data_IF_150545050043
#
_entry.id   IF_150545050043
#
_cell.length_a   1.000
_cell.length_b   1.000
_cell.length_c   1.000
_cell.angle_alpha   90.00
_cell.angle_beta   90.00
_cell.angle_gamma   90.00
#
_symmetry.space_group_name_H-M   'P 1'
#
loop_
_entity.id
_entity.type
_entity.pdbx_description
1 polymer ?
#
# COMPACT_ATOMS: atom_id res chain seq x y z
N UNK A 1 -2.75 11.72 17.43
CA UNK A 1 -1.10 11.73 17.64
C UNK A 1 -0.73 10.46 17.65
N UNK A 2 -0.87 9.78 18.83
CA UNK A 2 -0.43 7.78 18.87
C UNK A 2 -0.46 7.12 17.67
N UNK A 3 -1.60 7.40 17.21
CA UNK A 3 -2.28 6.36 15.82
C UNK A 3 -1.31 6.76 15.14
N UNK A 4 -1.46 7.88 14.82
CA UNK A 4 -0.42 8.41 13.02
C UNK A 4 0.45 7.76 13.54
N UNK A 5 1.23 7.98 14.51
CA UNK A 5 3.03 7.95 14.73
C UNK A 5 2.78 6.59 14.76
N UNK A 6 2.41 5.34 15.08
CA UNK A 6 2.33 4.08 14.78
C UNK A 6 2.11 3.60 13.68
N UNK A 7 1.42 4.12 12.75
CA UNK A 7 0.81 3.69 11.50
C UNK A 7 2.38 4.10 10.77
N UNK A 8 2.86 5.26 10.87
CA UNK A 8 4.29 5.65 10.25
C UNK A 8 5.25 5.02 10.66
N UNK A 9 5.86 4.70 11.77
CA UNK A 9 6.52 3.34 11.95
C UNK A 9 6.43 2.57 11.37
N UNK A 10 5.55 1.89 11.01
CA UNK A 10 5.06 0.47 10.28
C UNK A 10 5.63 1.06 9.03
N UNK A 11 4.90 1.72 8.11
CA UNK A 11 5.36 2.13 7.09
C UNK A 11 6.39 2.27 6.57
N UNK A 12 7.32 2.66 7.51
CA UNK A 12 9.03 3.17 7.47
C UNK A 12 9.36 1.58 7.70
N UNK A 13 8.94 0.75 8.51
CA UNK A 13 9.58 -0.51 8.49
C UNK A 13 9.45 -1.43 7.15
N UNK A 14 8.15 -1.36 6.82
CA UNK A 14 7.67 -2.10 5.98
C UNK A 14 8.27 -1.09 4.07
N UNK A 15 8.57 0.23 4.17
CA UNK A 15 9.45 0.73 3.00
C UNK A 15 11.20 0.24 3.16
N UNK A 16 11.62 0.25 4.38
CA UNK A 16 13.22 -0.24 4.24
C UNK A 16 13.12 -1.97 4.00
N UNK A 17 11.88 -2.27 4.16
CA UNK A 17 11.71 -3.73 3.89
C UNK A 17 11.84 -4.09 2.70
N UNK A 18 11.18 -3.32 1.99
CA UNK A 18 11.19 -3.51 0.67
C UNK A 18 12.69 -3.01 -0.33
N UNK A 19 13.30 -2.11 0.19
CA UNK A 19 14.17 -2.07 -0.11
C UNK A 19 15.65 -3.32 0.33
N UNK A 20 15.07 -4.26 1.14
CA UNK A 20 16.15 -5.43 1.14
C UNK A 20 15.83 -6.46 0.15
N UNK A 21 14.59 -6.23 -0.56
CA UNK A 21 14.71 -7.28 -2.15
C UNK A 21 14.37 -6.95 -3.59
N UNK A 22 15.01 -7.74 -4.41
CA UNK A 22 14.92 -7.24 -5.85
C UNK A 22 14.35 -7.78 -6.85
N UNK A 23 13.64 -7.26 -7.95
CA UNK A 23 12.84 -7.80 -8.53
C UNK A 23 11.13 -7.72 -8.28
N UNK A 24 10.73 -9.02 -8.43
CA UNK A 24 9.45 -9.88 -8.42
C UNK A 24 9.09 -10.77 -6.77
N UNK A 25 10.55 -10.45 -6.58
CA UNK A 25 10.68 -11.51 -5.21
C UNK A 25 9.23 -11.10 -3.78
N UNK A 26 8.69 -11.62 -3.27
CA UNK A 26 8.01 -11.07 -2.22
C UNK A 26 8.42 -10.18 -1.27
N UNK A 27 7.75 -9.51 -0.49
CA UNK A 27 8.11 -8.29 0.74
C UNK A 27 8.84 -9.42 1.84
N UNK A 28 9.72 -9.26 2.12
CA UNK A 28 10.76 -9.82 3.30
C UNK A 28 9.45 -10.04 4.47
N UNK A 29 8.42 -9.13 4.93
CA UNK A 29 7.42 -9.20 6.36
C UNK A 29 6.24 -9.35 5.34
N UNK A 30 5.92 -10.16 3.99
CA UNK A 30 4.50 -10.57 4.12
C UNK A 30 3.56 -11.65 4.91
N UNK A 31 4.85 -13.03 4.90
CA UNK A 31 4.25 -13.69 5.54
C UNK A 31 4.07 -13.87 6.61
N UNK A 32 4.69 -12.79 7.73
CA UNK A 32 4.69 -12.62 9.04
C UNK A 32 3.59 -11.53 9.18
N UNK A 33 3.32 -10.35 8.44
CA UNK A 33 2.68 -9.42 8.64
C UNK A 33 0.96 -9.90 8.57
N UNK A 34 0.72 -11.17 7.49
CA UNK A 34 -0.45 -11.62 6.94
C UNK A 34 -0.88 -12.51 8.41
N UNK A 35 0.15 -13.69 8.79
CA UNK A 35 0.05 -14.72 9.86
C UNK A 35 -0.34 -13.75 11.41
N UNK A 36 0.22 -12.72 12.18
CA UNK A 36 0.32 -12.02 12.84
C UNK A 36 -0.59 -11.24 12.69
N UNK A 37 -2.00 -11.16 11.73
CA UNK A 37 -3.04 -10.50 11.73
C UNK A 37 -2.91 -8.87 11.55
N UNK A 38 -1.28 -8.27 11.15
CA UNK A 38 -1.05 -7.26 11.38
C UNK A 38 -1.64 -6.06 10.41
N UNK A 39 -1.61 -7.08 8.27
CA UNK A 39 -2.48 -6.32 7.78
C UNK A 39 -3.76 -5.97 7.70
N UNK A 40 -4.78 -7.14 8.23
CA UNK A 40 -5.90 -7.09 8.68
C UNK A 40 -6.49 -5.54 9.71
N UNK A 41 -5.64 -5.79 10.46
CA UNK A 41 -5.00 -4.41 11.35
C UNK A 41 -5.03 -3.48 11.00
N UNK A 42 -4.32 -2.87 9.82
CA UNK A 42 -3.87 -1.77 9.48
C UNK A 42 -5.32 -1.38 8.21
N UNK A 43 -5.30 -2.19 7.57
CA UNK A 43 -7.05 -2.02 6.89
C UNK A 43 -8.31 -1.70 7.20
N UNK A 44 -8.42 -2.42 9.33
CA UNK A 44 -9.49 -2.19 9.49
C UNK A 44 -8.82 -0.60 10.20
N UNK A 45 -8.01 0.03 10.34
CA UNK A 45 -7.73 1.15 10.71
C UNK A 45 -7.88 2.08 9.64
N UNK A 46 -7.26 2.01 8.06
CA UNK A 46 -7.71 2.85 7.30
C UNK A 46 -9.47 2.67 7.02
N UNK A 47 -10.38 2.26 7.16
CA UNK A 47 -11.78 2.08 7.49
C UNK A 47 -12.29 2.70 8.10
N UNK A 48 -11.92 2.73 9.89
CA UNK A 48 -12.36 3.33 10.52
C UNK A 48 -11.72 4.96 10.82
N UNK A 49 -10.57 5.09 10.48
CA UNK A 49 -10.26 6.26 10.17
C UNK A 49 -10.58 7.63 9.13
N UNK A 50 -10.70 8.79 9.72
CA UNK A 50 -11.03 10.21 9.14
C UNK A 50 -10.11 10.74 8.53
N UNK A 51 -8.98 10.85 9.28
CA UNK A 51 -7.68 11.31 9.11
C UNK A 51 -7.33 10.51 7.75
N UNK A 52 -7.04 11.39 6.39
CA UNK A 52 -5.53 11.27 5.66
C UNK A 52 -5.12 10.82 5.43
N UNK A 53 -4.28 11.22 6.64
CA UNK A 53 -2.50 10.68 6.54
C UNK A 53 -2.83 9.79 7.12
N UNK A 54 -3.39 9.24 8.32
CA UNK A 54 -3.68 7.88 8.70
C UNK A 54 -3.91 6.75 7.00
N UNK A 55 -5.22 7.10 6.75
CA UNK A 55 -5.51 6.41 5.35
C UNK A 55 -4.35 6.07 4.30
N UNK A 56 -3.35 7.05 4.02
CA UNK A 56 -2.33 7.35 3.43
C UNK A 56 -1.26 6.18 3.58
N UNK A 57 -1.13 6.40 5.05
CA UNK A 57 0.12 5.67 5.57
C UNK A 57 -0.77 4.03 5.30
N UNK A 58 -1.83 4.19 6.05
CA UNK A 58 -2.40 2.41 5.73
C UNK A 58 -2.30 2.20 4.45
N UNK A 59 -3.03 2.59 3.24
CA UNK A 59 -2.45 1.76 1.76
C UNK A 59 -1.43 1.75 1.27
N UNK A 60 -0.86 2.52 1.86
CA UNK A 60 0.63 2.44 1.51
C UNK A 60 1.44 1.26 1.93
N UNK A 61 1.43 0.88 3.33
CA UNK A 61 1.71 0.24 3.98
C UNK A 61 1.10 -1.08 3.40
N UNK A 62 -0.20 -1.76 3.09
CA UNK A 62 -0.43 -2.94 2.36
C UNK A 62 -0.16 -2.74 1.25
N UNK A 63 -0.15 -1.66 0.37
CA UNK A 63 0.12 -1.99 -1.06
C UNK A 63 1.82 -2.87 -1.72
N UNK A 64 2.77 -2.10 -0.54
CA UNK A 64 4.40 -2.09 -0.63
C UNK A 64 4.43 -3.84 0.01
N UNK A 65 3.76 -4.23 1.43
CA UNK A 65 4.28 -5.74 2.19
C UNK A 65 3.06 -6.73 0.83
N UNK A 66 2.04 -6.19 -0.17
CA UNK A 66 1.65 -7.39 -0.94
C UNK A 66 2.73 -7.05 -2.12
N UNK A 67 3.76 -6.83 -2.03
CA UNK A 67 4.48 -6.34 -3.18
C UNK A 67 4.64 -8.45 -3.74
N UNK A 68 4.35 -8.47 -5.07
CA UNK A 68 4.09 -9.71 -6.18
C UNK A 68 3.38 -10.59 -5.72
N UNK A 69 2.43 -10.13 -4.48
CA UNK A 69 1.49 -11.53 -4.03
C UNK A 69 -0.12 -10.50 -4.02
N UNK A 70 -0.73 -11.33 -4.59
CA UNK A 70 -2.44 -11.00 -4.65
C UNK A 70 -2.68 -10.11 -3.08
N UNK A 71 -3.70 -9.38 -3.40
CA UNK A 71 -4.79 -9.54 -2.39
C UNK A 71 -5.79 -9.43 -2.11
N UNK A 72 -6.13 -11.25 -1.57
CA UNK A 72 -7.21 -12.19 -1.78
C UNK A 72 -8.48 -11.47 -1.76
N UNK A 73 -8.70 -10.55 -0.70
CA UNK A 73 -9.80 -9.80 -0.25
C UNK A 73 -10.06 -8.87 -1.57
N UNK A 74 -10.99 -8.93 -2.39
CA UNK A 74 -11.19 -7.91 -3.14
C UNK A 74 -11.87 -6.51 -2.86
N UNK A 75 -12.30 -6.05 -1.51
CA UNK A 75 -12.88 -5.14 -1.13
C UNK A 75 -11.92 -4.62 -0.71
N UNK A 76 -11.10 -4.70 0.13
CA UNK A 76 -9.63 -3.99 0.24
C UNK A 76 -8.55 -4.51 -0.77
N UNK A 77 -9.04 -5.03 -1.98
CA UNK A 77 -7.90 -4.72 -3.40
C UNK A 77 -7.97 -3.33 -4.09
N UNK A 78 -9.22 -3.42 -3.98
CA UNK A 78 -9.89 -2.17 -4.86
C UNK A 78 -10.19 -0.76 -4.00
N UNK A 79 -10.45 -0.35 -2.58
CA UNK A 79 -10.03 0.45 -1.68
C UNK A 79 -8.96 0.37 -1.73
N UNK A 80 -7.87 0.00 -1.30
CA UNK A 80 -6.73 -0.06 -1.46
C UNK A 80 -5.61 0.62 -3.08
N UNK A 81 -6.27 -0.09 -3.70
CA UNK A 81 -5.83 0.35 -5.30
C UNK A 81 -6.48 1.52 -5.26
N UNK A 82 -7.78 2.03 -4.97
CA UNK A 82 -8.44 3.01 -5.41
C UNK A 82 -7.75 4.66 -4.53
N UNK A 83 -7.44 3.84 -2.91
CA UNK A 83 -7.01 5.38 -2.03
C UNK A 83 -5.46 5.37 -3.44
N UNK A 84 -4.69 4.84 -3.17
CA UNK A 84 -3.43 4.80 -3.75
C UNK A 84 -3.32 5.28 -5.36
N UNK A 85 -4.46 5.29 -6.06
CA UNK A 85 -4.87 6.07 -7.21
C UNK A 85 -4.80 7.78 -6.93
N UNK A 86 -5.58 7.62 -6.32
CA UNK A 86 -6.16 9.12 -5.94
C UNK A 86 -4.85 10.12 -5.63
N UNK A 87 -3.90 9.13 -4.13
CA UNK A 87 -2.82 9.78 -3.77
C UNK A 87 -1.91 10.93 -5.17
N UNK A 88 -1.65 9.40 -6.12
CA UNK A 88 -0.53 10.01 -7.15
C UNK A 88 -1.49 10.88 -7.80
N UNK A 89 -2.25 11.28 -7.96
CA UNK A 89 -3.29 12.00 -8.76
C UNK A 89 -3.07 14.12 -8.31
N UNK A 90 -2.90 13.87 -6.53
CA UNK A 90 -2.44 15.03 -6.22
C UNK A 90 -1.62 15.34 -5.80
N UNK A 91 -2.26 16.88 -6.61
CA UNK A 91 -0.76 17.82 -6.88
C UNK A 91 0.03 18.53 -6.22
N UNK A 92 -0.67 18.78 -4.66
CA UNK A 92 -0.09 19.23 -3.55
C UNK A 92 0.43 18.65 -2.27
N UNK A 93 0.52 17.12 -2.48
CA UNK A 93 1.06 16.02 -1.31
C UNK A 93 2.51 16.17 -1.35
N UNK A 94 2.46 15.62 -0.34
CA UNK A 94 4.09 15.59 0.10
C UNK A 94 4.88 14.55 -0.71
N UNK A 95 6.10 14.94 -1.12
CA UNK A 95 6.60 14.12 -2.25
C UNK A 95 6.74 12.51 -2.08
N UNK A 96 7.28 12.52 -0.68
CA UNK A 96 8.00 11.09 -0.20
C UNK A 96 6.81 10.00 -0.11
N UNK A 97 5.13 10.76 -0.20
CA UNK A 97 3.75 10.22 -0.09
C UNK A 97 3.57 9.69 -1.36
N UNK A 98 3.99 10.55 -2.17
CA UNK A 98 3.39 10.41 -3.56
C UNK A 98 4.68 9.43 -3.95
N UNK A 99 5.95 9.37 -3.84
CA UNK A 99 7.07 8.13 -4.49
C UNK A 99 6.47 6.92 -3.48
N UNK A 100 5.92 6.94 -2.12
CA UNK A 100 5.79 5.66 -1.56
C UNK A 100 4.37 5.41 -2.05
N UNK A 101 3.18 5.93 -2.73
CA UNK A 101 2.40 5.55 -2.99
C UNK A 101 2.57 4.67 -4.52
N UNK A 102 3.40 5.21 -5.03
CA UNK A 102 3.87 5.25 -7.29
C UNK A 102 4.55 3.86 -6.49
N UNK A 103 5.37 3.61 -5.42
CA UNK A 103 6.30 2.56 -4.95
C UNK A 103 4.63 0.86 -4.87
N UNK A 104 3.89 1.66 -3.57
CA UNK A 104 3.20 0.55 -3.54
C UNK A 104 2.23 0.15 -4.61
N UNK A 105 1.91 1.05 -5.73
CA UNK A 105 1.29 0.79 -7.14
C UNK A 105 2.16 -0.24 -7.82
N UNK A 106 3.39 0.14 -7.98
CA UNK A 106 4.49 -0.86 -8.76
C UNK A 106 4.68 -2.14 -8.22
N UNK A 107 4.63 -2.48 -6.65
CA UNK A 107 4.30 -3.10 -6.00
C UNK A 107 3.27 -4.43 -6.31
N UNK A 108 2.62 -3.87 -6.27
CA UNK A 108 0.89 -4.68 -6.22
C UNK A 108 0.77 -4.80 -7.60
N UNK A 109 1.02 -4.27 -8.72
CA UNK A 109 1.40 -4.65 -10.46
C UNK A 109 2.46 -5.94 -10.62
N UNK A 110 2.70 -6.01 -9.37
CA UNK A 110 3.68 -7.68 -10.07
C UNK A 110 2.81 -8.66 -10.00
N UNK A 111 1.80 -8.45 -9.63
CA UNK A 111 0.86 -9.67 -9.09
C UNK A 111 -0.36 -9.05 -10.45
N UNK A 112 -1.05 -10.50 -11.12
CA UNK A 112 -1.41 -10.29 -12.10
C UNK A 112 -2.86 -9.66 -11.92
N UNK A 113 -3.67 -10.34 -10.98
CA UNK A 113 -4.82 -9.49 -10.63
C UNK A 113 -5.01 -8.16 -10.32
N UNK A 114 -4.16 -8.25 -9.25
CA UNK A 114 -3.71 -6.79 -8.31
C UNK A 114 -3.43 -5.74 -10.05
N UNK A 115 -2.73 -5.97 -10.78
CA UNK A 115 -2.37 -5.13 -12.22
C UNK A 115 -3.78 -4.98 -13.29
N UNK A 116 -4.59 -5.85 -13.31
CA UNK A 116 -5.75 -5.47 -13.40
C UNK A 116 -6.67 -4.82 -12.74
N UNK A 117 -6.73 -4.98 -11.73
CA UNK A 117 -7.60 -3.81 -10.97
C UNK A 117 -6.75 -2.72 -11.15
N UNK A 118 -5.78 -2.10 -11.31
CA UNK A 118 -4.37 -1.09 -11.18
C UNK A 118 -4.91 -0.13 -12.17
N UNK A 119 -5.40 -1.43 -13.47
CA UNK A 119 -5.14 -0.69 -14.69
C UNK A 119 -6.95 -0.49 -15.42
N UNK A 120 -7.94 -1.02 -14.16
CA UNK A 120 -9.17 -0.02 -14.88
C UNK A 120 -9.51 1.45 -14.87
N UNK A 121 -10.19 1.80 -15.54
CA UNK A 121 -10.39 3.22 -15.83
C UNK A 121 -9.36 3.85 -16.82
N UNK A 122 -8.61 2.99 -17.10
CA UNK A 122 -7.72 3.11 -18.49
C UNK A 122 -6.18 4.02 -17.43
N UNK A 123 -5.88 3.60 -16.06
CA UNK A 123 -5.26 4.15 -15.15
C UNK A 123 -3.87 3.48 -15.39
N UNK A 124 -2.53 4.28 -15.65
CA UNK A 124 -1.58 4.15 -15.76
C UNK A 124 -0.41 4.94 -14.65
N UNK A 125 0.24 4.22 -13.76
CA UNK A 125 0.77 4.61 -12.60
C UNK A 125 1.87 5.72 -13.24
N UNK A 126 2.05 6.76 -12.68
CA UNK A 126 2.82 8.36 -13.04
C UNK A 126 4.15 7.78 -12.94
N UNK A 127 4.81 8.28 -13.72
CA UNK A 127 6.34 7.88 -14.14
C UNK A 127 7.23 8.35 -12.86
#
# INVERSE_FOLDING_TARGET
EVVLDAIRSITNIVVAGYRTVSGNKPHPYFNDMIKDGVVKDIYDLFNASKDEAIKDQAAISIGIVHKAQEIDDQEMKTEIIDHLKSIVKETEKDEQILDNAKTALKSLSLNKANNEEIKKDDFAIPK
#
